data_IF_153206188964
#
_entry.id   IF_153206188964
#
_cell.length_a   1.000
_cell.length_b   1.000
_cell.length_c   1.000
_cell.angle_alpha   90.00
_cell.angle_beta   90.00
_cell.angle_gamma   90.00
#
_symmetry.space_group_name_H-M   'P 1'
#
loop_
_entity.id
_entity.type
_entity.pdbx_description
1 polymer ?
#
# COMPACT_ATOMS: atom_id res chain seq x y z
N UNK A 1 -9.09 1.17 19.07
CA UNK A 1 -9.65 1.83 17.39
C UNK A 1 -9.95 0.72 16.75
N UNK A 2 -10.23 1.01 15.69
CA UNK A 2 -10.79 0.25 14.33
C UNK A 2 -9.96 -0.51 13.26
N UNK A 3 -9.31 1.10 12.64
CA UNK A 3 -8.51 1.39 11.59
C UNK A 3 -7.72 2.13 11.51
N UNK A 4 -5.96 1.77 11.62
CA UNK A 4 -5.22 3.01 11.51
C UNK A 4 -5.11 3.35 9.99
N UNK A 5 -4.96 3.85 9.61
CA UNK A 5 -4.87 4.52 8.01
C UNK A 5 -3.31 5.00 7.47
N UNK A 6 -2.81 4.20 7.18
CA UNK A 6 -1.20 4.42 7.03
C UNK A 6 -0.87 5.30 6.01
N UNK A 7 -0.48 6.39 5.61
CA UNK A 7 0.06 6.78 4.54
C UNK A 7 1.97 7.57 4.39
N UNK A 8 2.27 7.33 3.61
CA UNK A 8 4.06 8.12 3.49
C UNK A 8 3.51 8.57 2.15
N UNK A 9 4.48 9.91 2.51
CA UNK A 9 4.30 11.56 1.71
C UNK A 9 6.16 11.74 1.54
N UNK A 10 6.19 11.84 0.23
CA UNK A 10 7.45 13.30 0.26
C UNK A 10 7.54 14.10 -0.75
N UNK A 11 7.57 15.54 -0.74
CA UNK A 11 7.26 16.35 -1.26
C UNK A 11 5.46 16.38 -2.51
N UNK A 12 4.87 15.56 -1.94
CA UNK A 12 3.23 15.65 -2.12
C UNK A 12 2.46 17.16 -1.67
N UNK A 13 3.03 17.92 -1.97
CA UNK A 13 2.25 19.62 -1.27
C UNK A 13 0.85 19.55 -2.38
N UNK A 14 1.25 19.50 -3.50
CA UNK A 14 0.04 19.44 -4.44
C UNK A 14 -1.11 18.61 -3.99
N UNK A 15 -0.63 17.68 -3.38
CA UNK A 15 -1.83 16.09 -3.57
C UNK A 15 -2.07 15.95 -2.37
N UNK A 16 -1.46 15.95 -0.78
CA UNK A 16 -1.53 15.46 0.31
C UNK A 16 -2.86 15.64 1.24
N UNK A 17 -3.12 17.38 0.52
CA UNK A 17 -4.56 17.77 1.20
C UNK A 17 -5.80 16.98 0.69
N UNK A 18 -6.05 16.50 -0.34
CA UNK A 18 -6.66 15.70 -1.32
C UNK A 18 -6.77 14.09 -0.47
N UNK A 19 -5.66 13.89 -0.28
CA UNK A 19 -5.72 12.56 0.42
C UNK A 19 -6.07 12.50 1.82
N UNK A 20 -5.47 13.33 2.96
CA UNK A 20 -6.18 13.96 4.60
C UNK A 20 -7.92 14.18 4.19
N UNK A 21 -8.13 14.84 3.36
CA UNK A 21 -10.03 14.97 2.89
C UNK A 21 -10.67 13.69 2.50
N UNK A 22 -9.90 13.15 2.11
CA UNK A 22 -10.95 11.75 1.51
C UNK A 22 -10.64 10.98 2.48
N UNK A 23 -9.94 10.74 3.65
CA UNK A 23 -9.81 9.94 4.87
C UNK A 23 -10.62 10.31 5.96
N UNK A 24 -10.66 11.55 6.18
CA UNK A 24 -11.95 12.47 6.99
C UNK A 24 -13.16 12.36 6.69
N UNK A 25 -13.04 11.85 4.94
CA UNK A 25 -14.81 11.90 4.43
C UNK A 25 -15.27 11.09 4.88
N UNK A 26 -14.48 9.74 5.09
CA UNK A 26 -15.15 8.22 5.10
C UNK A 26 -16.59 7.98 6.41
N UNK A 27 -17.48 7.51 5.92
CA UNK A 27 -18.81 7.34 6.63
C UNK A 27 -18.29 6.01 7.67
N UNK A 28 -18.46 5.75 8.84
CA UNK A 28 -18.01 5.02 9.68
C UNK A 28 -18.73 5.22 10.98
N UNK A 29 -19.13 4.28 11.99
CA UNK A 29 -19.67 4.09 13.35
C UNK A 29 -18.23 3.25 13.93
N UNK A 30 -17.00 3.74 13.27
CA UNK A 30 -15.83 3.41 14.26
C UNK A 30 -15.17 4.16 14.19
N UNK A 31 -13.94 4.53 15.20
CA UNK A 31 -12.96 5.12 15.36
C UNK A 31 -11.76 4.81 14.44
N UNK A 32 -11.00 6.18 13.81
CA UNK A 32 -9.94 5.91 13.34
C UNK A 32 -8.89 6.75 13.80
N UNK A 33 -7.59 6.42 13.63
CA UNK A 33 -6.48 7.49 13.46
C UNK A 33 -5.91 7.31 12.03
N UNK A 34 -5.03 8.71 11.46
CA UNK A 34 -4.19 8.49 10.39
C UNK A 34 -2.74 8.84 10.95
N UNK A 35 -2.10 7.91 10.30
CA UNK A 35 -0.62 7.68 10.80
C UNK A 35 0.34 8.23 9.78
N UNK A 36 0.58 9.38 9.62
CA UNK A 36 1.45 9.87 8.59
C UNK A 36 2.71 10.15 8.18
N UNK A 37 3.70 9.66 7.69
CA UNK A 37 4.61 9.65 7.50
C UNK A 37 5.59 10.35 6.43
N UNK A 38 5.93 11.72 7.08
CA UNK A 38 6.73 12.64 6.08
C UNK A 38 8.32 12.60 6.17
N UNK A 39 8.36 12.26 5.17
CA UNK A 39 10.15 11.87 5.25
C UNK A 39 10.80 13.08 4.51
N UNK A 40 10.80 14.07 5.25
CA UNK A 40 11.82 15.35 5.03
C UNK A 40 10.85 16.24 3.76
N UNK A 41 9.65 16.53 3.78
CA UNK A 41 9.40 17.10 2.51
C UNK A 41 10.05 18.51 2.72
N UNK A 42 10.53 18.79 1.45
CA UNK A 42 10.82 20.53 1.44
C UNK A 42 9.81 21.43 0.33
N UNK A 43 8.75 21.15 0.53
CA UNK A 43 7.41 21.86 -0.65
C UNK A 43 6.96 22.49 0.57
N UNK A 44 5.45 22.14 0.53
CA UNK A 44 4.34 22.91 1.83
C UNK A 44 3.68 21.48 1.81
N UNK A 45 4.24 20.36 1.90
CA UNK A 45 3.46 18.96 2.43
C UNK A 45 3.56 19.15 4.00
N UNK A 46 4.62 19.39 4.81
CA UNK A 46 4.82 19.39 5.99
C UNK A 46 3.66 19.98 6.55
N UNK A 47 3.88 21.79 5.90
CA UNK A 47 3.15 22.49 6.69
C UNK A 47 1.53 22.12 6.37
N UNK A 48 1.17 21.87 5.41
CA UNK A 48 -0.16 21.32 5.43
C UNK A 48 -0.59 20.12 6.34
N UNK A 49 0.13 19.32 6.55
CA UNK A 49 -0.16 18.19 7.33
C UNK A 49 -0.34 18.82 8.85
N UNK A 50 0.62 19.67 9.47
CA UNK A 50 0.71 20.39 10.53
C UNK A 50 -0.77 21.48 10.78
N UNK A 51 -1.21 21.92 9.68
CA UNK A 51 -2.36 22.31 9.32
C UNK A 51 -3.38 21.26 9.74
N UNK A 52 -3.57 20.00 9.26
CA UNK A 52 -4.42 19.39 9.80
C UNK A 52 -4.24 18.54 11.32
N UNK A 53 -3.25 18.60 11.29
CA UNK A 53 -2.75 17.78 12.75
C UNK A 53 -3.45 18.37 14.31
N UNK A 54 -3.37 20.28 14.01
CA UNK A 54 -3.50 20.75 14.79
C UNK A 54 -4.97 21.27 14.68
N UNK A 55 -5.93 20.87 13.48
CA UNK A 55 -7.33 20.43 13.21
C UNK A 55 -8.25 19.23 14.17
N UNK A 56 -7.55 18.03 14.27
CA UNK A 56 -7.70 16.95 14.29
C UNK A 56 -6.84 16.35 14.88
N UNK A 57 -6.69 16.73 16.36
CA UNK A 57 -5.42 16.52 17.42
C UNK A 57 -5.24 14.71 17.45
N UNK A 58 -6.61 13.97 18.04
CA UNK A 58 -6.44 12.79 18.13
C UNK A 58 -6.79 12.04 17.59
N UNK A 59 -6.62 12.28 16.20
CA UNK A 59 -7.01 11.53 14.70
C UNK A 59 -5.65 11.46 13.85
N UNK A 60 -5.12 12.80 13.51
CA UNK A 60 -4.22 12.74 12.81
C UNK A 60 -2.36 12.89 13.10
N UNK A 61 -1.74 11.64 13.49
CA UNK A 61 -0.85 11.60 13.98
C UNK A 61 1.05 11.55 13.34
N UNK A 62 1.01 12.48 12.61
CA UNK A 62 2.55 12.39 12.08
C UNK A 62 3.74 12.26 12.48
N UNK A 63 4.61 11.52 11.72
CA UNK A 63 6.31 11.89 12.08
C UNK A 63 6.62 12.66 10.75
N UNK A 64 7.66 13.68 11.12
CA UNK A 64 8.29 14.66 10.01
C UNK A 64 9.85 14.31 10.45
N UNK A 65 10.31 13.68 9.63
CA UNK A 65 11.50 13.31 9.19
C UNK A 65 12.74 14.67 9.37
N UNK A 66 13.87 14.93 9.71
CA UNK A 66 14.48 15.97 9.44
C UNK A 66 15.80 15.72 8.78
N UNK A 67 16.01 14.39 7.68
CA UNK A 67 16.60 13.89 6.56
C UNK A 67 15.54 12.86 5.91
N UNK A 68 16.15 13.10 4.52
CA UNK A 68 15.22 11.43 3.76
C UNK A 68 15.54 10.15 3.91
N UNK A 69 14.59 9.68 4.65
CA UNK A 69 14.89 8.20 5.22
C UNK A 69 14.83 7.22 3.99
N UNK A 70 14.55 7.36 2.72
CA UNK A 70 14.25 7.18 1.84
C UNK A 70 15.63 6.81 0.60
N UNK A 71 16.42 7.95 1.03
CA UNK A 71 17.62 8.35 0.50
C UNK A 71 18.74 7.27 1.48
N UNK A 72 18.38 7.17 2.70
CA UNK A 72 19.01 6.73 3.45
C UNK A 72 19.13 5.25 3.56
N UNK A 73 18.32 4.75 2.51
CA UNK A 73 18.03 3.04 2.40
C UNK A 73 17.14 2.38 3.29
N UNK A 74 15.63 3.31 3.68
CA UNK A 74 14.72 2.83 4.20
C UNK A 74 13.82 2.81 3.09
N UNK A 75 13.46 1.37 2.36
CA UNK A 75 12.62 1.46 1.17
C UNK A 75 11.58 1.24 1.34
N UNK A 76 11.08 0.77 2.68
CA UNK A 76 9.50 0.56 3.68
C UNK A 76 9.32 1.29 5.09
N UNK A 77 9.07 2.89 4.26
CA UNK A 77 8.66 3.58 5.48
C UNK A 77 7.22 3.10 6.40
N UNK A 78 6.61 2.34 5.73
CA UNK A 78 5.04 1.85 6.01
C UNK A 78 5.24 1.15 7.49
N UNK A 79 6.30 -0.08 6.96
CA UNK A 79 6.80 -1.16 7.78
C UNK A 79 7.55 -0.57 9.19
N UNK A 80 8.25 0.31 8.95
CA UNK A 80 9.35 0.90 10.14
C UNK A 80 8.76 1.62 10.51
N UNK A 81 8.13 2.89 10.29
CA UNK A 81 7.33 3.93 10.99
C UNK A 81 6.03 3.83 11.50
N UNK A 82 5.22 3.23 10.51
CA UNK A 82 3.67 3.16 10.89
C UNK A 82 2.75 2.12 11.66
N UNK A 83 3.30 0.92 10.59
CA UNK A 83 2.69 -0.23 11.71
C UNK A 83 2.92 -0.70 12.96
N UNK A 84 4.16 0.02 13.67
CA UNK A 84 4.51 -0.39 14.58
C UNK A 84 4.16 0.06 16.15
N UNK A 85 3.17 1.44 15.31
CA UNK A 85 2.31 2.28 16.07
C UNK A 85 1.10 2.17 16.00
N UNK A 86 0.57 1.75 14.95
CA UNK A 86 -0.93 1.23 14.30
C UNK A 86 -1.80 0.86 15.56
N UNK A 87 -2.57 1.33 16.09
CA UNK A 87 -3.45 0.79 17.44
C UNK A 87 -4.64 -0.22 16.51
N UNK A 88 -4.89 0.17 15.43
CA UNK A 88 -6.18 0.08 14.87
C UNK A 88 -6.08 -1.80 14.86
N UNK A 89 -7.39 -2.50 14.74
CA UNK A 89 -7.72 -3.86 14.48
C UNK A 89 -6.86 -4.14 12.75
N UNK A 90 -7.53 -3.28 12.08
CA UNK A 90 -7.33 -3.21 10.72
C UNK A 90 -5.82 -1.72 10.22
N UNK A 91 -5.36 -2.10 9.00
CA UNK A 91 -4.66 -1.05 8.22
C UNK A 91 -4.75 -0.88 7.19
N UNK A 92 -5.31 0.21 6.66
CA UNK A 92 -5.53 0.73 5.28
C UNK A 92 -4.45 1.57 4.77
N UNK A 93 -4.07 1.46 3.66
CA UNK A 93 -3.08 2.02 2.95
C UNK A 93 -3.69 3.31 1.76
N UNK A 94 -2.96 4.55 1.97
CA UNK A 94 -2.95 5.16 1.12
C UNK A 94 -1.37 6.68 1.20
N UNK A 95 -1.08 6.75 -0.16
CA UNK A 95 0.16 7.25 -0.14
C UNK A 95 -0.42 8.43 -0.24
N UNK A 96 0.67 9.53 -0.12
CA UNK A 96 -0.09 11.22 0.28
C UNK A 96 -0.03 11.54 -1.42
N UNK A 97 0.03 11.06 -2.34
CA UNK A 97 -0.23 11.43 -3.47
C UNK A 97 -1.31 10.76 -4.43
N UNK A 98 -2.31 9.72 -3.68
CA UNK A 98 -3.22 9.04 -4.40
C UNK A 98 -4.24 9.80 -2.74
N UNK A 99 -5.94 9.28 -3.33
CA UNK A 99 -6.78 9.44 -2.19
C UNK A 99 -7.56 8.34 -2.57
N UNK A 100 -8.40 8.34 -1.99
CA UNK A 100 -9.89 8.20 -1.63
C UNK A 100 -11.53 8.34 -2.33
N UNK A 101 -11.94 7.80 -3.48
CA UNK A 101 -12.68 8.14 -4.23
C UNK A 101 -14.50 8.01 -3.59
N UNK A 102 -14.29 7.24 -2.69
CA UNK A 102 -15.53 6.49 -2.06
C UNK A 102 -15.68 7.08 -0.49
N UNK A 103 -16.56 7.76 0.00
CA UNK A 103 -17.08 7.51 1.32
C UNK A 103 -17.18 6.33 2.13
N UNK A 104 -17.50 5.47 1.75
CA UNK A 104 -18.07 3.98 2.40
C UNK A 104 -16.89 2.94 1.93
N UNK A 105 -15.72 3.45 1.86
CA UNK A 105 -14.76 2.46 1.56
C UNK A 105 -14.38 1.63 2.71
N UNK A 106 -14.40 2.23 3.86
CA UNK A 106 -13.41 1.79 4.79
C UNK A 106 -14.25 1.02 5.75
N UNK A 107 -16.34 1.46 5.43
CA UNK A 107 -17.22 0.54 6.13
C UNK A 107 -17.42 -0.62 5.56
N UNK A 108 -17.44 -0.56 4.32
CA UNK A 108 -17.45 -1.87 3.42
C UNK A 108 -16.23 -2.92 3.69
N UNK A 109 -14.79 -2.49 3.50
CA UNK A 109 -13.90 -3.09 4.18
C UNK A 109 -13.52 -3.77 5.21
N UNK A 110 -14.22 -2.71 6.22
CA UNK A 110 -14.39 -3.74 7.60
C UNK A 110 -15.21 -4.38 7.82
N UNK A 111 -16.78 -4.18 7.53
CA UNK A 111 -17.71 -5.18 7.07
C UNK A 111 -17.25 -6.84 6.73
N UNK A 112 -16.45 -6.58 5.67
CA UNK A 112 -16.07 -7.86 4.87
C UNK A 112 -14.85 -8.58 5.60
N UNK A 113 -14.30 -7.86 6.35
CA UNK A 113 -12.88 -8.68 7.07
C UNK A 113 -13.42 -8.96 8.48
N UNK A 114 -14.57 -8.38 9.42
CA UNK A 114 -15.59 -8.40 10.83
C UNK A 114 -16.20 -9.95 10.04
N UNK A 115 -16.75 -10.23 8.99
CA UNK A 115 -17.52 -11.00 8.89
C UNK A 115 -16.63 -12.40 8.60
N UNK A 116 -15.53 -12.62 7.91
CA UNK A 116 -15.48 -13.27 7.40
C UNK A 116 -13.37 -13.36 7.77
N UNK A 117 -13.32 -13.98 9.11
CA UNK A 117 -11.91 -14.60 9.58
C UNK A 117 -10.62 -14.97 9.07
N UNK A 118 -11.27 -15.71 7.82
CA UNK A 118 -10.38 -16.38 7.10
C UNK A 118 -10.01 -15.88 5.80
N UNK A 119 -10.37 -14.34 6.19
CA UNK A 119 -10.02 -13.22 5.16
C UNK A 119 -8.69 -12.53 5.48
N UNK A 120 -7.99 -12.32 5.05
CA UNK A 120 -6.54 -11.84 5.90
C UNK A 120 -6.66 -10.43 5.34
N UNK A 121 -7.02 -9.73 4.09
CA UNK A 121 -6.87 -8.54 4.00
C UNK A 121 -8.09 -8.42 2.82
N UNK A 122 -8.41 -7.39 2.33
CA UNK A 122 -9.70 -7.03 0.99
C UNK A 122 -8.88 -5.69 0.52
N UNK A 123 -9.25 -5.71 -1.01
CA UNK A 123 -8.64 -4.47 -1.89
C UNK A 123 -9.95 -4.10 -3.08
N UNK A 124 -9.97 -3.25 -4.14
CA UNK A 124 -11.34 -2.80 -4.93
C UNK A 124 -10.28 -2.24 -5.98
N UNK A 125 -11.64 -2.16 -6.99
CA UNK A 125 -10.62 -1.30 -8.39
C UNK A 125 -10.25 0.17 -7.91
N UNK A 126 -9.24 0.91 -8.90
CA UNK A 126 -9.15 1.63 -8.32
C UNK A 126 -8.78 2.85 -9.77
N UNK A 127 -9.46 4.26 -10.05
CA UNK A 127 -9.62 5.17 -11.15
C UNK A 127 -7.98 5.14 -11.52
N UNK A 128 -7.20 5.01 -12.53
CA UNK A 128 -5.67 5.98 -12.65
C UNK A 128 -6.17 7.40 -13.06
N UNK A 129 -5.27 8.45 -12.68
CA UNK A 129 -5.41 9.75 -13.42
C UNK A 129 -4.34 9.72 -13.49
N UNK A 130 -4.20 10.25 -14.94
CA UNK A 130 -2.61 10.52 -15.54
C UNK A 130 -2.48 11.62 -15.76
N UNK A 131 -1.14 11.86 -14.95
CA UNK A 131 -1.08 13.56 -14.95
C UNK A 131 0.31 13.86 -15.94
N UNK A 132 1.14 12.75 -17.04
CA UNK A 132 2.11 13.18 -17.28
C UNK A 132 1.76 12.73 -19.09
N UNK A 133 0.63 12.26 -19.12
CA UNK A 133 -0.51 12.00 -20.47
C UNK A 133 0.56 10.53 -21.30
N UNK A 134 1.34 9.67 -20.27
CA UNK A 134 1.62 8.44 -20.44
C UNK A 134 0.65 7.82 -20.94
N UNK A 135 0.93 6.42 -21.84
CA UNK A 135 -0.35 5.43 -21.98
C UNK A 135 -0.38 5.29 -20.95
N UNK A 136 -1.66 5.15 -20.19
CA UNK A 136 -1.73 4.23 -19.07
C UNK A 136 -3.45 3.78 -19.34
N UNK A 137 -3.79 2.65 -18.55
CA UNK A 137 -5.06 2.65 -18.20
C UNK A 137 -6.31 3.11 -17.38
N UNK A 138 -7.05 3.54 -17.88
CA UNK A 138 -8.23 4.66 -17.08
C UNK A 138 -8.36 3.84 -15.55
N UNK A 139 -7.84 2.58 -15.65
CA UNK A 139 -8.66 1.74 -14.49
C UNK A 139 -8.08 0.45 -14.21
N UNK A 140 -7.85 0.23 -13.21
CA UNK A 140 -7.25 -1.00 -12.86
C UNK A 140 -8.28 -1.71 -12.06
N UNK A 141 -9.16 -2.42 -12.38
CA UNK A 141 -9.99 -3.48 -11.99
C UNK A 141 -9.48 -4.88 -12.89
N UNK A 142 -8.79 -6.12 -11.51
CA UNK A 142 -8.14 -7.12 -11.55
C UNK A 142 -9.13 -8.18 -12.23
N UNK A 143 -10.64 -7.93 -11.66
CA UNK A 143 -11.67 -9.16 -11.81
C UNK A 143 -12.85 -8.30 -11.90
N UNK A 144 -13.82 -9.23 -12.69
CA UNK A 144 -15.25 -8.21 -13.52
C UNK A 144 -16.29 -8.91 -12.00
N UNK A 145 -16.20 -8.58 -11.46
CA UNK A 145 -16.70 -9.43 -10.15
C UNK A 145 -16.15 -9.44 -8.75
N UNK A 146 -16.88 -8.45 -7.79
CA UNK A 146 -16.54 -9.02 -6.23
C UNK A 146 -16.06 -10.54 -6.20
N UNK A 147 -15.33 -10.82 -5.02
CA UNK A 147 -15.02 -12.07 -4.95
C UNK A 147 -13.76 -12.71 -3.98
N UNK A 148 -13.77 -13.51 -3.54
CA UNK A 148 -12.64 -14.03 -3.12
C UNK A 148 -11.61 -14.94 -3.62
N UNK A 149 -10.68 -14.36 -3.47
CA UNK A 149 -9.20 -14.73 -4.31
C UNK A 149 -8.36 -15.67 -3.52
N UNK A 150 -7.81 -16.83 -3.95
CA UNK A 150 -7.12 -17.30 -3.22
C UNK A 150 -5.97 -17.44 -2.61
N UNK A 151 -4.73 -17.97 -1.32
CA UNK A 151 -3.81 -17.25 -0.86
C UNK A 151 -3.09 -17.32 -2.40
N UNK A 152 -3.03 -18.87 -2.66
CA UNK A 152 -2.40 -19.25 -4.25
C UNK A 152 -2.22 -18.29 -5.40
N UNK A 153 -4.09 -17.78 -5.67
CA UNK A 153 -3.32 -16.60 -6.68
C UNK A 153 -2.88 -15.54 -6.45
N UNK A 154 -3.07 -14.99 -5.65
CA UNK A 154 -2.61 -13.98 -4.07
C UNK A 154 -0.74 -14.23 -4.76
N UNK A 155 -0.61 -15.09 -4.67
CA UNK A 155 1.13 -15.34 -4.39
C UNK A 155 1.66 -15.76 -5.85
N UNK A 156 0.62 -16.43 -6.77
CA UNK A 156 0.54 -16.48 -8.14
C UNK A 156 0.19 -14.98 -8.84
N UNK A 157 0.33 -13.90 -8.43
CA UNK A 157 -0.25 -13.19 -9.02
C UNK A 157 0.21 -12.43 -10.54
N UNK A 158 -0.98 -12.17 -11.42
CA UNK A 158 -0.55 -11.79 -12.82
C UNK A 158 -1.21 -10.35 -13.27
N UNK A 159 -1.89 -9.87 -11.78
CA UNK A 159 -2.49 -8.55 -12.39
C UNK A 159 -1.81 -7.38 -10.73
N UNK A 160 -1.89 -6.32 -10.65
CA UNK A 160 -1.50 -5.23 -10.10
C UNK A 160 -2.60 -4.95 -8.63
N UNK A 161 -2.36 -5.12 -7.75
CA UNK A 161 -3.49 -4.65 -6.95
C UNK A 161 -2.95 -2.95 -6.17
N UNK A 162 -3.50 -2.03 -6.46
CA UNK A 162 -3.58 -0.87 -6.02
C UNK A 162 -2.85 -0.59 -4.60
N UNK A 163 -2.22 -0.23 -3.94
CA UNK A 163 -1.80 0.11 -2.62
C UNK A 163 -2.70 1.28 -1.93
N UNK A 164 -3.53 2.13 -2.52
CA UNK A 164 -4.11 2.90 -1.67
C UNK A 164 -5.50 2.15 -1.59
N UNK A 165 -5.66 0.72 -2.11
CA UNK A 165 -6.86 -0.21 -2.21
C UNK A 165 -6.91 -1.13 -0.84
N UNK A 166 -6.00 -1.05 -0.18
CA UNK A 166 -5.82 -2.52 0.66
C UNK A 166 -6.15 -2.11 1.61
N UNK A 167 -7.07 -2.73 2.36
CA UNK A 167 -7.16 -2.85 4.22
C UNK A 167 -6.68 -4.36 4.51
N UNK A 168 -5.88 -4.36 5.42
CA UNK A 168 -5.26 -5.46 5.99
C UNK A 168 -5.62 -5.93 7.63
N UNK A 169 -5.40 -7.01 7.89
CA UNK A 169 -5.27 -7.45 9.51
C UNK A 169 -3.75 -6.51 10.27
N UNK A 170 -4.22 -6.31 11.05
CA UNK A 170 -2.66 -5.29 11.93
C UNK A 170 -2.06 -6.12 12.19
N UNK A 171 -2.50 -7.42 12.74
CA UNK A 171 -1.46 -8.39 13.57
C UNK A 171 -0.59 -8.60 12.71
N UNK A 172 -1.04 -9.08 10.84
CA UNK A 172 0.17 -10.03 10.20
C UNK A 172 1.38 -8.43 9.84
N UNK A 173 0.81 -7.32 10.18
CA UNK A 173 1.90 -6.01 10.07
C UNK A 173 2.35 -5.61 11.09
N UNK A 174 2.43 -6.14 12.31
CA UNK A 174 3.33 -5.57 13.27
C UNK A 174 4.19 -6.51 13.23
N UNK A 175 4.34 -7.96 12.63
CA UNK A 175 5.27 -8.92 13.29
C UNK A 175 6.10 -9.23 11.33
N UNK A 176 6.30 -8.26 10.65
CA UNK A 176 6.85 -8.74 9.55
C UNK A 176 8.49 -8.78 9.79
N UNK A 177 8.18 -9.84 8.79
CA UNK A 177 9.85 -10.63 8.51
C UNK A 177 10.96 -9.75 7.94
N UNK A 178 12.03 -10.32 7.90
CA UNK A 178 12.90 -9.27 7.46
C UNK A 178 13.22 -8.88 6.08
N UNK A 179 12.70 -10.12 5.55
CA UNK A 179 12.83 -9.56 3.63
C UNK A 179 11.66 -9.03 3.03
N UNK A 180 10.76 -8.28 4.05
CA UNK A 180 10.10 -7.71 3.78
C UNK A 180 10.72 -6.09 3.39
N UNK A 181 11.64 -5.74 5.06
CA UNK A 181 12.43 -4.29 4.73
C UNK A 181 13.39 -4.65 4.02
N UNK A 182 13.91 -6.15 3.77
CA UNK A 182 14.74 -6.15 2.52
C UNK A 182 14.30 -5.78 1.22
N UNK A 183 12.93 -5.45 0.66
CA UNK A 183 12.27 -5.66 -0.46
C UNK A 183 12.70 -3.97 -0.73
N UNK A 184 12.13 -3.83 -2.13
CA UNK A 184 12.80 -2.39 -2.50
C UNK A 184 11.68 -1.84 -2.82
N UNK A 185 9.96 -2.47 -2.64
CA UNK A 185 8.86 -2.36 -2.38
C UNK A 185 7.69 -2.85 -1.90
N UNK A 186 6.78 -2.24 -0.70
CA UNK A 186 6.44 -2.82 0.18
C UNK A 186 4.94 -3.14 -0.29
N UNK A 187 4.40 -2.95 -1.04
CA UNK A 187 2.82 -3.32 -1.44
C UNK A 187 2.83 -4.61 -1.70
N UNK A 188 3.89 -5.49 -2.84
CA UNK A 188 3.71 -6.79 -2.98
C UNK A 188 3.73 -7.87 -1.89
N UNK A 189 5.30 -7.51 -0.92
CA UNK A 189 5.49 -8.19 0.16
C UNK A 189 4.26 -8.21 1.31
N UNK A 190 3.86 -6.97 1.52
CA UNK A 190 2.37 -7.14 2.26
C UNK A 190 1.27 -7.86 2.15
N UNK A 191 0.77 -7.95 0.38
CA UNK A 191 0.07 -9.10 -0.17
C UNK A 191 0.22 -10.68 0.38
N UNK A 192 1.59 -11.06 -0.30
CA UNK A 192 2.37 -11.99 0.07
C UNK A 192 1.94 -12.89 1.12
N UNK A 193 2.81 -11.27 2.04
CA UNK A 193 2.83 -12.18 3.82
C UNK A 193 1.33 -12.09 4.20
N UNK A 194 0.60 -11.75 3.77
CA UNK A 194 -0.91 -11.68 4.06
C UNK A 194 -1.72 -12.58 3.76
N UNK A 195 -1.30 -13.29 2.68
CA UNK A 195 -1.67 -14.66 1.75
C UNK A 195 -1.01 -15.89 2.80
N UNK A 196 0.01 -15.55 3.60
CA UNK A 196 0.10 -16.97 4.22
C UNK A 196 -1.04 -17.26 5.46
N UNK A 197 -1.94 -16.56 6.08
CA UNK A 197 -2.49 -16.29 6.88
C UNK A 197 -4.35 -16.35 6.40
N UNK A 198 -4.21 -16.23 5.06
CA UNK A 198 -6.06 -16.40 4.42
C UNK A 198 -6.34 -15.47 3.20
N UNK A 199 -6.94 -15.78 2.48
CA UNK A 199 -7.55 -15.83 1.16
C UNK A 199 -7.80 -14.13 1.23
N UNK A 200 -7.81 -13.65 0.37
CA UNK A 200 -7.77 -11.60 0.27
C UNK A 200 -9.40 -11.87 -0.50
N UNK A 201 -9.70 -10.38 -0.09
CA UNK A 201 -11.11 -10.39 -0.84
C UNK A 201 -11.41 -9.16 -2.11
N UNK A 202 -11.90 -9.39 -2.97
CA UNK A 202 -11.66 -8.40 -4.26
C UNK A 202 -13.00 -7.38 -4.39
N UNK A 203 -13.25 -6.60 -4.06
CA UNK A 203 -14.51 -5.85 -4.33
C UNK A 203 -14.43 -4.58 -5.33
N UNK A 204 -15.39 -5.13 -6.13
CA UNK A 204 -15.62 -5.01 -7.58
C UNK A 204 -16.46 -3.53 -7.66
N UNK A 205 -15.88 -1.97 -6.69
CA UNK A 205 -16.12 -1.05 -7.21
C UNK A 205 -14.74 -0.23 -7.16
N UNK A 206 -15.29 0.90 -7.71
CA UNK A 206 -13.83 1.88 -7.96
C UNK A 206 -14.00 2.77 -6.09
N UNK A 207 -12.83 2.62 -5.68
CA UNK A 207 -12.85 3.67 -4.24
C UNK A 207 -11.60 3.98 -4.13
N UNK A 208 -10.43 4.32 -4.95
CA UNK A 208 -9.92 5.25 -5.10
C UNK A 208 -8.87 5.37 -6.33
N UNK A 209 -7.93 6.55 -6.61
CA UNK A 209 -7.65 7.05 -7.21
C UNK A 209 -5.86 6.77 -7.57
N UNK A 210 -5.73 6.21 -8.15
CA UNK A 210 -4.28 5.92 -8.42
C UNK A 210 -3.84 7.43 -9.24
N UNK A 211 -2.40 8.30 -8.96
CA UNK A 211 -2.04 9.18 -9.52
C UNK A 211 -0.41 8.82 -10.31
N UNK A 212 -1.17 8.26 -11.79
CA UNK A 212 0.07 7.99 -12.36
C UNK A 212 0.82 9.83 -13.35
N UNK A 213 2.26 9.07 -12.94
CA UNK A 213 3.55 10.66 -13.54
C UNK A 213 3.39 11.94 -12.80
N UNK A 214 3.48 11.53 -11.10
CA UNK A 214 4.16 12.52 -9.93
C UNK A 214 5.65 12.18 -10.15
N UNK A 215 6.10 13.02 -10.11
CA UNK A 215 7.66 13.39 -10.16
C UNK A 215 8.46 12.74 -9.38
N UNK A 216 7.49 12.67 -7.91
CA UNK A 216 8.83 12.40 -6.83
C UNK A 216 8.22 10.93 -6.32
N UNK A 217 7.20 10.46 -7.16
CA UNK A 217 7.18 9.23 -6.88
C UNK A 217 7.62 7.74 -6.97
N UNK A 218 7.80 6.71 -6.72
CA UNK A 218 8.32 5.53 -6.99
C UNK A 218 8.35 5.11 -7.95
N UNK A 219 7.87 4.63 -8.93
CA UNK A 219 7.25 4.80 -10.18
C UNK A 219 8.14 5.41 -11.16
N UNK A 220 7.72 6.83 -11.18
CA UNK A 220 8.85 7.80 -11.74
C UNK A 220 10.12 8.02 -11.58
N UNK A 221 10.64 7.28 -10.45
CA UNK A 221 12.47 7.03 -10.19
C UNK A 221 12.65 5.98 -10.92
N UNK A 222 11.67 4.93 -11.24
CA UNK A 222 12.17 3.04 -11.97
C UNK A 222 12.63 3.85 -13.29
N UNK A 223 11.95 4.88 -13.82
CA UNK A 223 12.30 5.22 -15.78
C UNK A 223 12.94 6.37 -15.25
N UNK A 224 13.89 6.66 -14.26
CA UNK A 224 15.26 7.67 -14.64
C UNK A 224 16.59 6.92 -14.60
N UNK A 225 17.20 7.71 -15.35
CA UNK A 225 18.82 7.36 -14.87
C UNK A 225 18.89 5.68 -15.81
N UNK A 226 19.60 4.82 -15.24
CA UNK A 226 19.88 3.57 -15.75
C UNK A 226 18.96 2.44 -15.92
N UNK A 227 17.79 2.59 -16.54
CA UNK A 227 16.62 1.58 -16.12
C UNK A 227 17.10 0.66 -16.46
N UNK A 228 17.79 -0.31 -17.24
CA UNK A 228 18.30 -1.56 -16.96
C UNK A 228 18.79 -2.30 -15.93
N UNK A 229 19.82 -1.08 -15.25
CA UNK A 229 20.36 -1.60 -13.72
C UNK A 229 18.99 -1.52 -12.70
N UNK A 230 18.16 -0.90 -12.75
CA UNK A 230 16.68 -0.87 -12.17
C UNK A 230 15.96 -2.00 -12.26
N UNK A 231 15.99 -2.15 -13.22
CA UNK A 231 15.29 -3.50 -13.57
C UNK A 231 15.75 -4.98 -13.47
N UNK A 232 16.90 -4.82 -13.13
CA UNK A 232 17.87 -6.38 -13.18
C UNK A 232 17.48 -6.51 -11.78
N UNK A 233 18.21 -4.73 -10.56
CA UNK A 233 18.28 -4.82 -9.28
C UNK A 233 16.65 -5.26 -8.68
N UNK A 234 16.05 -4.93 -9.23
CA UNK A 234 14.42 -5.12 -8.90
C UNK A 234 13.54 -6.80 -9.26
N UNK A 235 14.38 -7.43 -10.00
CA UNK A 235 14.24 -9.02 -10.72
C UNK A 235 14.85 -9.31 -9.14
N UNK A 236 15.99 -9.12 -9.49
CA UNK A 236 17.04 -10.15 -8.45
C UNK A 236 16.25 -10.03 -7.19
N UNK A 237 16.11 -8.79 -6.44
CA UNK A 237 15.44 -8.46 -5.09
C UNK A 237 13.81 -8.55 -5.00
N UNK A 238 12.86 -8.89 -6.20
CA UNK A 238 11.95 -9.74 -5.78
C UNK A 238 12.23 -11.19 -6.01
N UNK A 239 13.03 -11.82 -6.56
CA UNK A 239 13.22 -13.35 -6.40
C UNK A 239 13.61 -13.64 -5.21
N UNK A 240 14.56 -13.01 -4.74
CA UNK A 240 14.66 -12.95 -3.10
C UNK A 240 14.00 -13.04 -1.87
N UNK A 241 12.90 -12.20 -2.53
CA UNK A 241 12.00 -12.16 -1.59
C UNK A 241 10.93 -13.06 -1.72
N UNK A 242 10.99 -13.82 -2.86
CA UNK A 242 10.10 -14.82 -3.33
C UNK A 242 10.46 -16.34 -2.31
N UNK A 243 12.07 -16.20 -2.74
CA UNK A 243 12.18 -17.56 -2.22
C UNK A 243 12.65 -17.42 -0.48
N UNK A 244 12.87 -15.90 0.07
CA UNK A 244 12.31 -16.35 1.51
C UNK A 244 11.22 -16.36 2.27
N UNK A 245 10.36 -15.68 1.56
CA UNK A 245 8.78 -16.05 1.73
C UNK A 245 8.79 -17.75 1.50
N UNK A 246 9.17 -18.37 0.34
CA UNK A 246 8.69 -19.61 0.38
C UNK A 246 9.36 -20.73 1.97
N UNK A 247 10.78 -20.28 2.15
CA UNK A 247 11.08 -20.55 3.49
C UNK A 247 10.01 -20.19 4.83
N UNK A 248 9.87 -18.97 4.74
CA UNK A 248 8.80 -18.81 5.81
C UNK A 248 7.34 -19.43 6.02
N UNK A 249 7.13 -19.87 4.71
CA UNK A 249 5.85 -20.79 5.04
C UNK A 249 5.64 -21.92 4.86
N UNK A 250 7.08 -22.59 5.09
CA UNK A 250 7.83 -24.22 5.43
C UNK A 250 7.22 -24.65 3.71
N UNK A 251 7.37 -23.55 2.56
CA UNK A 251 7.62 -24.62 1.68
C UNK A 251 5.78 -24.96 0.94
N UNK A 252 4.54 -24.41 1.56
CA UNK A 252 3.28 -24.70 1.64
C UNK A 252 2.67 -24.08 0.17
N UNK A 253 3.31 -23.03 -0.32
CA UNK A 253 2.89 -22.21 -1.35
C UNK A 253 4.58 -22.67 -2.89
N UNK A 254 5.09 -23.33 -2.77
CA UNK A 254 6.43 -23.66 -3.27
C UNK A 254 6.16 -23.30 -5.36
N UNK A 255 5.21 -24.33 -5.62
CA UNK A 255 4.45 -24.31 -6.72
C UNK A 255 4.29 -23.00 -7.40
N UNK A 256 3.91 -22.17 -6.49
CA UNK A 256 3.30 -20.94 -6.71
C UNK A 256 4.18 -19.84 -6.92
N UNK A 257 5.09 -19.96 -5.75
CA UNK A 257 6.10 -19.17 -5.68
C UNK A 257 7.10 -19.51 -6.94
N UNK A 258 7.23 -20.41 -7.55
CA UNK A 258 8.15 -20.66 -8.53
C UNK A 258 7.18 -20.37 -9.82
N UNK A 259 5.84 -20.58 -9.91
CA UNK A 259 5.22 -19.41 -10.88
C UNK A 259 5.38 -18.65 -10.59
N UNK A 260 5.28 -17.55 -10.13
CA UNK A 260 5.75 -16.59 -9.52
C UNK A 260 6.82 -15.97 -10.25
N UNK A 261 8.19 -16.19 -9.61
CA UNK A 261 9.52 -16.08 -10.18
C UNK A 261 9.92 -16.15 -11.44
N UNK A 262 9.15 -17.08 -12.41
CA UNK A 262 9.15 -16.87 -13.90
C UNK A 262 8.06 -16.32 -14.25
N UNK A 263 7.22 -15.71 -13.66
CA UNK A 263 6.44 -14.71 -14.82
C UNK A 263 7.03 -13.06 -14.03
N UNK A 264 8.00 -13.34 -13.13
CA UNK A 264 9.12 -11.38 -12.67
C UNK A 264 9.53 -11.39 -14.32
N UNK A 265 9.14 -10.65 -14.60
CA UNK A 265 9.86 -9.54 -16.00
C UNK A 265 9.40 -7.67 -15.06
N UNK A 266 10.40 -7.38 -16.30
CA UNK A 266 10.59 -5.85 -15.51
C UNK A 266 9.46 -5.06 -15.62
N UNK A 267 9.24 -4.17 -15.03
CA UNK A 267 7.95 -3.25 -14.77
C UNK A 267 8.06 -2.58 -16.50
#
# INVERSE_FOLDING_TARGET
MKVSICCITYNHGKYIKKAIDSFLAQKRDFDIEILINDDASTDDTADIIREYEKKYPDIIKPIYHDENMYSKGVTNPSGVYNFPRASGEYIAMCEGDDYWCDDEKLRMQVDILDKNKDISFCFHAAKVENLDNTFSPDLIRPYEKSMRITAKEVINKRTHYPTASLLLRSEYMKSLPQYYFDCKVGDIPMQIISAKYGDAYYIDRVMSVYRMGVPTSWTASQFSGDYKKKQEDYYQNMKQMYEAYDKDSDYRFHSEVEAAKKRLRFL
#
